data_IF_738028763036
#
_entry.id   IF_738028763036
#
_cell.length_a   1.000
_cell.length_b   1.000
_cell.length_c   1.000
_cell.angle_alpha   90.00
_cell.angle_beta   90.00
_cell.angle_gamma   90.00
#
_symmetry.space_group_name_H-M   'P 1'
#
loop_
_entity.id
_entity.type
_entity.pdbx_description
1 polymer ?
#
# COMPACT_ATOMS: atom_id res chain seq x y z
N UNK A 1 41.45 -25.28 43.54
CA UNK A 1 40.81 -24.91 44.98
C UNK A 1 39.53 -24.07 44.94
N UNK A 2 38.63 -24.87 44.76
CA UNK A 2 37.24 -24.41 44.44
C UNK A 2 36.48 -23.84 45.71
N UNK A 3 36.83 -22.71 46.05
CA UNK A 3 35.89 -21.43 46.95
C UNK A 3 34.49 -20.94 46.56
N UNK A 4 33.62 -21.72 47.11
CA UNK A 4 32.09 -21.67 46.89
C UNK A 4 32.00 -20.00 48.04
N UNK A 5 31.02 -19.24 48.14
CA UNK A 5 30.59 -18.53 48.91
C UNK A 5 29.89 -17.72 47.88
N UNK A 6 28.46 -17.24 47.87
CA UNK A 6 27.62 -17.27 49.10
C UNK A 6 26.30 -17.21 48.99
N UNK A 7 25.43 -17.94 49.58
CA UNK A 7 23.71 -17.81 49.74
C UNK A 7 23.47 -16.69 50.84
N UNK A 8 22.31 -16.04 50.21
CA UNK A 8 21.61 -15.77 51.34
C UNK A 8 20.36 -15.45 50.63
N UNK A 9 19.03 -15.69 51.17
CA UNK A 9 17.45 -16.22 51.36
C UNK A 9 17.02 -14.66 51.85
N UNK A 10 15.80 -14.43 50.26
CA UNK A 10 15.03 -13.63 50.89
C UNK A 10 13.76 -14.13 50.29
N UNK A 11 13.02 -14.71 51.04
CA UNK A 11 11.82 -14.61 51.60
C UNK A 11 10.40 -14.64 50.39
N UNK A 12 9.52 -15.34 50.83
CA UNK A 12 8.37 -15.35 50.21
C UNK A 12 7.59 -16.36 50.81
N UNK A 13 6.51 -15.55 52.04
CA UNK A 13 5.83 -16.23 52.49
C UNK A 13 4.67 -17.13 51.88
N UNK A 14 3.72 -17.97 52.44
CA UNK A 14 3.06 -18.64 52.18
C UNK A 14 1.59 -18.38 53.30
N UNK A 15 0.44 -18.40 52.31
CA UNK A 15 -0.92 -17.62 53.31
C UNK A 15 -1.60 -18.78 52.16
N UNK A 16 -2.30 -20.00 52.87
CA UNK A 16 -3.63 -20.74 51.68
C UNK A 16 -4.97 -19.72 52.00
N UNK A 17 -5.30 -19.81 50.93
CA UNK A 17 -6.66 -19.35 50.67
C UNK A 17 -7.57 -20.54 50.07
N UNK A 18 -8.62 -20.92 51.27
CA UNK A 18 -9.46 -21.72 51.46
C UNK A 18 -10.53 -21.61 49.94
N UNK A 19 -11.83 -22.43 49.19
CA UNK A 19 -12.75 -22.70 48.38
C UNK A 19 -13.69 -22.22 48.94
N UNK A 20 -14.72 -20.82 48.01
CA UNK A 20 -15.61 -20.64 48.45
C UNK A 20 -16.30 -20.66 47.00
N UNK A 21 -17.67 -21.41 47.33
CA UNK A 21 -18.44 -21.66 46.01
C UNK A 21 -18.95 -20.26 45.46
N UNK A 22 -18.91 -19.75 44.02
CA UNK A 22 -19.66 -19.43 43.16
C UNK A 22 -20.01 -20.21 41.91
N UNK A 23 -21.03 -20.39 42.15
CA UNK A 23 -22.30 -20.77 40.94
C UNK A 23 -21.40 -20.14 39.75
N UNK A 24 -20.63 -20.45 38.74
CA UNK A 24 -20.50 -19.87 37.41
C UNK A 24 -21.60 -20.81 36.79
N UNK A 25 -22.50 -19.57 35.70
CA UNK A 25 -23.43 -20.09 34.81
C UNK A 25 -22.56 -20.10 33.79
N UNK A 26 -22.46 -21.38 33.16
CA UNK A 26 -21.74 -21.32 31.89
C UNK A 26 -22.59 -20.92 30.66
N UNK A 27 -22.71 -19.81 29.78
CA UNK A 27 -22.53 -19.81 28.87
C UNK A 27 -22.23 -19.78 27.32
N UNK A 28 -22.60 -20.62 26.46
CA UNK A 28 -21.88 -21.78 25.52
C UNK A 28 -21.57 -20.23 24.90
N UNK A 29 -20.61 -20.40 24.35
CA UNK A 29 -19.61 -19.68 23.51
C UNK A 29 -19.86 -19.96 22.23
N UNK A 30 -20.27 -19.40 20.88
CA UNK A 30 -20.64 -19.60 19.72
C UNK A 30 -20.07 -20.40 18.96
N UNK A 31 -19.75 -21.64 19.05
CA UNK A 31 -19.30 -22.70 18.12
C UNK A 31 -18.68 -21.61 16.86
N UNK A 32 -17.20 -22.24 16.68
CA UNK A 32 -16.71 -22.31 15.67
C UNK A 32 -17.23 -23.37 14.72
N UNK A 33 -18.06 -22.58 13.09
CA UNK A 33 -18.03 -23.83 12.06
C UNK A 33 -17.40 -23.29 10.74
N UNK A 34 -16.35 -23.88 10.33
CA UNK A 34 -15.81 -23.47 8.81
C UNK A 34 -17.04 -24.23 8.10
N UNK A 35 -17.84 -23.49 6.96
CA UNK A 35 -18.37 -23.98 5.86
C UNK A 35 -18.16 -23.04 4.75
N UNK A 36 -17.64 -22.66 3.56
CA UNK A 36 -17.34 -22.10 2.57
C UNK A 36 -18.43 -22.27 1.55
N UNK A 37 -19.15 -21.18 1.37
CA UNK A 37 -20.21 -21.42 -0.04
C UNK A 37 -19.29 -20.97 -1.31
N UNK A 38 -18.81 -21.88 -1.88
CA UNK A 38 -18.10 -21.32 -3.37
C UNK A 38 -19.46 -20.87 -4.32
N UNK A 39 -18.56 -19.64 -4.93
CA UNK A 39 -19.18 -18.97 -6.14
C UNK A 39 -20.47 -18.05 -6.38
N UNK A 40 -20.34 -17.28 -6.33
CA UNK A 40 -21.02 -16.38 -7.49
C UNK A 40 -20.93 -14.79 -6.96
N UNK A 41 -20.16 -14.35 -6.23
CA UNK A 41 -19.71 -12.63 -6.36
C UNK A 41 -18.20 -12.88 -7.24
N UNK A 42 -17.46 -12.84 -7.57
CA UNK A 42 -16.15 -12.88 -7.71
C UNK A 42 -16.28 -12.51 -9.28
N UNK A 43 -17.04 -11.94 -10.23
CA UNK A 43 -16.97 -11.33 -11.35
C UNK A 43 -17.19 -9.53 -11.57
N UNK A 44 -16.84 -8.77 -10.56
CA UNK A 44 -16.95 -7.35 -10.81
C UNK A 44 -15.84 -7.10 -10.44
N UNK A 45 -14.66 -7.44 -9.71
CA UNK A 45 -13.14 -6.97 -9.95
C UNK A 45 -11.98 -7.46 -10.95
N UNK A 46 -12.47 -8.57 -11.22
CA UNK A 46 -11.56 -9.41 -12.64
C UNK A 46 -11.34 -8.58 -13.84
N UNK A 47 -10.37 -7.48 -13.36
CA UNK A 47 -9.75 -6.86 -14.95
C UNK A 47 -8.66 -5.86 -14.29
N UNK A 48 -8.14 -7.16 -13.74
CA UNK A 48 -6.56 -6.68 -13.35
C UNK A 48 -5.93 -5.79 -14.73
N UNK A 49 -5.65 -4.66 -14.70
CA UNK A 49 -4.66 -3.40 -16.04
C UNK A 49 -4.48 -4.24 -16.70
N UNK A 50 -4.35 -4.86 -17.47
CA UNK A 50 -3.44 -6.09 -18.58
C UNK A 50 -2.96 -4.89 -19.57
N UNK A 51 -2.08 -3.44 -19.64
CA UNK A 51 -1.90 -3.29 -20.59
C UNK A 51 -1.01 -3.93 -21.90
N UNK A 52 -1.43 -4.56 -22.72
CA UNK A 52 -1.07 -5.24 -23.61
C UNK A 52 -0.20 -6.78 -23.01
N UNK A 53 -0.93 -7.25 -21.95
CA UNK A 53 -0.88 -8.71 -21.34
C UNK A 53 0.70 -8.56 -20.27
N UNK A 54 1.04 -7.23 -19.80
CA UNK A 54 1.78 -7.01 -18.82
C UNK A 54 1.15 -6.02 -17.59
N UNK A 55 1.66 -6.48 -16.67
CA UNK A 55 1.03 -6.40 -14.97
C UNK A 55 0.99 -4.79 -15.34
N UNK A 56 0.07 -3.77 -14.95
CA UNK A 56 0.11 -2.61 -14.94
C UNK A 56 1.10 -1.95 -13.39
N UNK A 57 1.93 -0.88 -13.85
CA UNK A 57 3.27 -0.60 -13.09
C UNK A 57 2.69 1.06 -12.41
N UNK A 58 3.12 1.27 -11.44
CA UNK A 58 2.90 2.75 -10.40
C UNK A 58 3.20 4.15 -11.71
N UNK A 59 4.33 3.57 -12.50
CA UNK A 59 4.61 4.83 -13.12
C UNK A 59 3.59 4.89 -14.24
N UNK A 60 3.19 4.26 -14.80
CA UNK A 60 1.91 3.51 -15.79
C UNK A 60 0.76 4.56 -15.47
N UNK A 61 0.36 4.55 -14.44
CA UNK A 61 -0.85 5.21 -13.45
C UNK A 61 -0.71 6.37 -13.03
N UNK A 62 0.46 7.23 -12.47
CA UNK A 62 0.65 8.32 -12.03
C UNK A 62 0.49 9.04 -13.55
N UNK A 63 0.85 8.32 -14.77
CA UNK A 63 0.77 8.99 -15.86
C UNK A 63 -0.64 8.81 -16.61
N UNK A 64 -1.22 8.51 -16.47
CA UNK A 64 -3.15 8.62 -16.32
C UNK A 64 -3.59 9.14 -15.10
N UNK A 65 -3.24 9.52 -13.99
CA UNK A 65 -3.61 10.50 -13.08
C UNK A 65 -3.05 11.81 -13.70
N UNK A 66 -2.10 12.34 -13.87
CA UNK A 66 -1.51 13.28 -14.77
C UNK A 66 -2.16 13.86 -15.78
N UNK A 67 -2.66 13.21 -16.15
CA UNK A 67 -3.70 13.50 -17.66
C UNK A 67 -4.75 13.84 -17.35
N UNK A 68 -5.60 13.28 -16.18
CA UNK A 68 -6.91 13.52 -15.58
C UNK A 68 -7.26 14.87 -14.94
N UNK A 69 -7.79 15.80 -15.80
CA UNK A 69 -8.16 16.79 -15.12
C UNK A 69 -8.88 16.78 -13.70
N UNK A 70 -9.83 16.26 -13.24
CA UNK A 70 -9.89 16.12 -12.07
C UNK A 70 -9.08 15.07 -10.75
N UNK A 71 -7.76 14.97 -11.07
CA UNK A 71 -6.72 14.65 -10.19
C UNK A 71 -6.23 15.52 -10.09
N UNK A 72 -5.84 16.86 -10.39
CA UNK A 72 -4.59 17.51 -10.57
C UNK A 72 -4.82 18.34 -8.82
N UNK A 73 -5.67 18.22 -8.29
CA UNK A 73 -5.59 18.51 -6.83
C UNK A 73 -4.82 17.85 -6.20
N UNK A 74 -4.85 16.54 -6.42
CA UNK A 74 -4.03 15.44 -5.59
C UNK A 74 -2.94 15.20 -6.21
N UNK A 75 -2.36 15.45 -7.59
CA UNK A 75 -1.13 15.44 -8.73
C UNK A 75 -1.44 16.14 -9.82
N UNK A 76 -0.39 16.94 -10.03
CA UNK A 76 -0.65 17.60 -11.46
C UNK A 76 1.53 18.20 -11.65
N UNK A 77 1.38 18.26 -12.93
CA UNK A 77 2.42 18.58 -14.07
C UNK A 77 2.93 20.04 -13.30
N UNK A 78 4.41 20.41 -13.22
CA UNK A 78 5.03 21.29 -12.80
C UNK A 78 5.33 22.04 -14.40
N UNK A 79 6.92 21.66 -14.44
CA UNK A 79 6.46 21.53 -16.13
C UNK A 79 6.70 19.81 -16.94
N UNK A 80 4.99 19.95 -17.69
CA UNK A 80 4.78 19.18 -18.46
C UNK A 80 5.73 18.75 -19.68
N UNK A 81 6.17 19.60 -20.02
CA UNK A 81 7.34 19.60 -20.92
C UNK A 81 8.68 18.95 -20.56
N UNK A 82 8.94 18.80 -19.47
CA UNK A 82 10.28 18.66 -18.62
C UNK A 82 10.01 16.95 -17.91
N UNK A 83 8.38 16.51 -17.89
CA UNK A 83 8.19 15.40 -17.34
C UNK A 83 7.96 15.86 -15.63
N UNK A 84 8.20 17.08 -15.11
CA UNK A 84 8.63 17.30 -13.63
C UNK A 84 6.48 16.93 -13.29
N UNK A 85 6.57 16.46 -12.08
CA UNK A 85 5.29 16.30 -11.63
C UNK A 85 5.64 16.41 -9.76
N UNK A 86 3.89 16.69 -9.26
CA UNK A 86 4.61 16.91 -7.86
C UNK A 86 3.07 16.62 -7.05
N UNK A 87 3.23 15.84 -6.03
CA UNK A 87 1.84 15.58 -4.93
C UNK A 87 1.30 17.06 -4.20
N UNK A 88 0.07 16.74 -4.10
CA UNK A 88 -0.38 17.98 -2.91
C UNK A 88 -0.16 17.18 -1.76
N UNK A 89 0.50 18.18 -0.80
CA UNK A 89 0.48 17.94 0.14
C UNK A 89 -0.38 17.45 1.38
N UNK A 90 -1.75 17.61 1.33
CA UNK A 90 -2.59 17.25 1.63
C UNK A 90 -3.70 15.95 0.77
N UNK A 91 -3.44 16.39 -0.17
CA UNK A 91 -4.60 15.66 -1.22
C UNK A 91 -3.68 13.73 -1.84
N UNK A 92 -2.20 13.87 -1.42
CA UNK A 92 -1.76 12.75 -1.90
C UNK A 92 -2.14 11.02 -1.65
N UNK A 93 -2.80 11.38 -0.17
CA UNK A 93 -3.44 9.85 0.09
C UNK A 93 -4.39 9.11 -1.06
N UNK A 94 -5.32 10.02 -1.55
CA UNK A 94 -6.45 9.95 -2.36
C UNK A 94 -5.75 9.36 -3.98
N UNK A 95 -4.70 9.67 -4.19
CA UNK A 95 -3.61 9.00 -5.46
C UNK A 95 -3.32 7.66 -5.00
N UNK A 96 -2.83 7.50 -4.15
CA UNK A 96 -2.70 6.24 -3.31
C UNK A 96 -3.84 5.02 -3.13
N UNK A 97 -4.98 5.38 -2.19
CA UNK A 97 -6.09 4.47 -2.44
C UNK A 97 -6.58 4.18 -3.58
N UNK A 98 -6.80 5.35 -4.63
CA UNK A 98 -7.00 4.89 -6.18
C UNK A 98 -5.76 3.99 -6.51
N UNK A 99 -5.15 3.62 -6.35
CA UNK A 99 -3.34 2.96 -6.71
C UNK A 99 -3.70 1.40 -5.94
N UNK A 100 -3.84 1.74 -4.60
CA UNK A 100 -4.33 0.33 -4.06
C UNK A 100 -5.81 -0.31 -4.53
N UNK A 101 -6.88 0.56 -4.95
CA UNK A 101 -7.85 -0.30 -5.45
C UNK A 101 -8.03 -0.82 -6.89
N UNK A 102 -6.80 0.06 -7.80
CA UNK A 102 -6.42 -0.29 -8.65
C UNK A 102 -5.90 -1.61 -9.09
N UNK A 103 -5.25 -1.91 -8.18
CA UNK A 103 -4.06 -3.47 -7.79
C UNK A 103 -4.88 -4.31 -7.05
N UNK A 104 -6.28 -4.07 -6.84
CA UNK A 104 -7.08 -5.34 -5.75
C UNK A 104 -6.85 -5.26 -4.24
N UNK A 105 -5.97 -4.16 -3.89
CA UNK A 105 -4.87 -4.63 -2.46
C UNK A 105 -5.59 -4.72 -1.26
N UNK A 106 -5.76 -6.05 -0.68
CA UNK A 106 -6.54 -6.20 0.29
C UNK A 106 -5.92 -5.51 1.70
N UNK A 107 -5.12 -4.51 1.38
CA UNK A 107 -4.33 -3.89 2.84
C UNK A 107 -4.75 -2.30 1.87
N UNK A 108 -4.65 -1.30 2.46
CA UNK A 108 -5.15 -0.20 2.34
C UNK A 108 -3.76 0.29 1.85
N UNK A 109 -3.89 1.07 0.64
CA UNK A 109 -1.95 1.45 0.29
C UNK A 109 -1.90 3.07 0.81
N UNK A 110 -1.22 3.19 0.71
CA UNK A 110 -0.75 4.80 1.78
C UNK A 110 0.15 5.79 0.53
N UNK A 111 0.60 7.04 0.90
CA UNK A 111 1.41 7.07 0.09
C UNK A 111 2.61 6.83 0.48
N UNK A 112 2.91 6.70 1.94
CA UNK A 112 4.71 6.18 2.82
C UNK A 112 4.52 4.75 1.75
N UNK A 113 3.62 3.89 1.50
CA UNK A 113 3.77 2.34 0.51
C UNK A 113 3.85 3.10 -0.57
N UNK A 114 3.59 3.97 -1.50
CA UNK A 114 3.45 4.00 -2.74
C UNK A 114 5.00 4.98 -3.14
N UNK A 115 5.34 5.38 -2.13
CA UNK A 115 6.62 6.35 -2.06
C UNK A 115 7.73 5.15 -2.04
N UNK A 116 7.69 4.21 -1.47
CA UNK A 116 8.93 2.87 -1.70
C UNK A 116 8.88 2.47 -2.72
N UNK A 117 7.96 2.40 -3.87
CA UNK A 117 8.12 2.28 -4.95
C UNK A 117 8.28 3.01 -6.25
N UNK A 118 8.35 4.71 -5.64
CA UNK A 118 9.16 5.48 -6.19
C UNK A 118 10.69 5.45 -6.28
N UNK A 119 10.88 5.26 -4.72
CA UNK A 119 12.30 5.23 -4.54
C UNK A 119 13.06 3.93 -5.44
N UNK A 120 12.31 2.60 -5.46
CA UNK A 120 12.92 1.56 -6.39
C UNK A 120 12.92 1.96 -7.87
N UNK A 121 11.68 2.98 -8.55
CA UNK A 121 11.78 3.34 -10.13
C UNK A 121 13.41 4.52 -10.40
N UNK A 122 13.80 5.27 -9.39
CA UNK A 122 15.02 5.75 -8.85
C UNK A 122 16.37 5.16 -9.32
N UNK A 123 16.15 3.90 -8.74
CA UNK A 123 17.07 3.07 -8.93
C UNK A 123 17.19 2.31 -11.04
N UNK A 124 16.16 2.06 -11.00
CA UNK A 124 15.71 1.52 -12.38
C UNK A 124 15.69 2.49 -13.45
N UNK A 125 15.55 4.03 -13.24
CA UNK A 125 15.75 4.78 -14.25
C UNK A 125 14.34 5.08 -14.81
N UNK A 126 13.30 5.00 -14.45
CA UNK A 126 12.18 5.27 -15.12
C UNK A 126 11.60 7.14 -14.21
N UNK A 127 11.53 6.84 -13.22
CA UNK A 127 11.60 8.40 -12.47
C UNK A 127 13.15 8.83 -11.83
N UNK A 128 12.83 9.71 -11.45
CA UNK A 128 14.43 10.91 -11.06
C UNK A 128 13.81 11.48 -9.71
N UNK A 129 14.52 11.58 -9.02
CA UNK A 129 13.94 12.31 -7.50
C UNK A 129 14.48 13.60 -7.99
N UNK A 130 13.69 14.78 -7.57
CA UNK A 130 13.92 16.07 -7.63
C UNK A 130 14.31 16.64 -6.23
N UNK A 131 14.82 17.45 -5.76
CA UNK A 131 15.38 18.12 -5.00
C UNK A 131 14.09 18.18 -3.55
N UNK A 132 12.83 18.93 -4.67
CA UNK A 132 11.49 19.88 -4.12
C UNK A 132 10.89 18.81 -3.04
N UNK A 133 10.18 18.89 -2.23
CA UNK A 133 9.33 17.94 -1.74
C UNK A 133 8.17 17.50 -1.93
N UNK A 134 7.94 16.77 -2.61
CA UNK A 134 6.58 15.36 -2.95
C UNK A 134 7.08 15.68 -4.77
N UNK A 135 8.28 16.03 -4.91
CA UNK A 135 8.28 16.19 -6.50
C UNK A 135 9.49 14.81 -7.50
N UNK A 136 8.88 14.68 -8.33
CA UNK A 136 9.51 13.50 -9.17
C UNK A 136 9.10 13.98 -10.14
N UNK A 137 10.37 13.23 -11.16
CA UNK A 137 10.24 13.79 -12.83
C UNK A 137 10.38 12.28 -13.41
N UNK A 138 10.08 12.03 -14.52
CA UNK A 138 10.01 11.05 -15.21
C UNK A 138 11.13 11.47 -16.44
N UNK A 139 11.79 10.03 -15.98
CA UNK A 139 13.12 10.16 -17.58
C UNK A 139 12.49 10.31 -18.74
N UNK A 140 13.09 11.27 -19.08
CA UNK A 140 12.80 11.20 -20.90
C UNK A 140 12.26 10.09 -22.07
N UNK A 141 13.21 9.24 -21.62
CA UNK A 141 12.64 7.67 -22.21
C UNK A 141 11.06 7.46 -22.00
N UNK A 142 10.96 6.76 -20.67
CA UNK A 142 10.13 6.85 -20.18
C UNK A 142 8.51 7.91 -20.66
N UNK A 143 8.75 8.92 -20.63
CA UNK A 143 7.84 10.22 -20.63
C UNK A 143 7.23 9.53 -22.11
N UNK A 144 8.20 9.37 -23.24
CA UNK A 144 7.95 9.36 -24.24
C UNK A 144 7.32 8.33 -24.63
N UNK A 145 7.75 7.14 -24.26
CA UNK A 145 6.95 5.78 -24.33
C UNK A 145 5.54 5.86 -23.41
N UNK A 146 5.29 6.52 -22.98
CA UNK A 146 4.09 6.79 -22.08
C UNK A 146 3.29 7.60 -23.14
N UNK A 147 3.53 8.60 -23.51
CA UNK A 147 2.71 9.61 -24.28
C UNK A 147 2.49 8.53 -25.97
N UNK A 148 3.11 8.23 -26.56
CA UNK A 148 3.18 7.70 -27.34
C UNK A 148 1.80 6.23 -27.31
N UNK A 149 2.03 5.74 -25.76
CA UNK A 149 0.69 4.62 -25.71
C UNK A 149 -0.10 5.55 -25.95
N UNK A 150 -0.28 6.91 -24.87
CA UNK A 150 -1.65 6.85 -25.51
C UNK A 150 -2.88 7.85 -26.29
N UNK A 151 -1.37 8.24 -27.47
CA UNK A 151 -1.87 8.74 -28.43
C UNK A 151 -2.53 7.44 -29.21
N UNK A 152 -1.92 6.26 -29.21
CA UNK A 152 -2.27 5.05 -29.69
C UNK A 152 -4.08 4.35 -28.84
N UNK A 153 -4.16 5.08 -27.86
CA UNK A 153 -5.41 4.32 -27.19
C UNK A 153 -6.63 5.34 -27.58
N UNK A 154 -5.87 6.86 -27.76
CA UNK A 154 -7.03 7.67 -28.11
C UNK A 154 -7.73 7.45 -29.75
N UNK A 155 -6.73 6.75 -30.42
CA UNK A 155 -7.12 6.14 -32.03
C UNK A 155 -7.65 5.47 -32.01
N UNK A 156 -8.07 4.21 -31.36
CA UNK A 156 -8.62 3.14 -31.36
C UNK A 156 -10.00 3.52 -30.93
N UNK A 157 -10.30 4.93 -30.12
CA UNK A 157 -11.96 4.91 -30.04
C UNK A 157 -12.17 5.81 -30.70
#
# INVERSE_FOLDING_TARGET
HFSRLSICVFNQQLIPMSAHKLSVQVIPLPKKVTTFPPTHTMLVYKSVSMIAGKRLRLFHFLFEMLEDPGMAHCVSWVPSSAGVFRFSSTHKERVAELWGQRKGNRRPMTYQKMSRALRNYIHSGEIIKVRKKLTYQFSGATLTTLRNQQGKKNALH
#
